data_IF_524698860268
#
_entry.id   IF_524698860268
#
_cell.length_a   1.000
_cell.length_b   1.000
_cell.length_c   1.000
_cell.angle_alpha   90.00
_cell.angle_beta   90.00
_cell.angle_gamma   90.00
#
_symmetry.space_group_name_H-M   'P 1'
#
loop_
_entity.id
_entity.type
_entity.pdbx_description
1 polymer ?
#
# COMPACT_ATOMS: atom_id res chain seq x y z
N UNK A 1 6.11 8.27 -26.60
CA UNK A 1 5.33 8.72 -25.93
C UNK A 1 4.91 10.48 -25.01
N UNK A 2 4.18 11.01 -25.56
CA UNK A 2 4.38 12.32 -24.21
C UNK A 2 4.32 12.34 -23.10
N UNK A 3 5.42 12.83 -22.15
CA UNK A 3 4.91 13.10 -20.55
C UNK A 3 4.36 12.95 -20.16
N UNK A 4 3.19 13.71 -20.46
CA UNK A 4 1.94 13.89 -19.88
C UNK A 4 1.24 12.75 -19.83
N UNK A 5 1.09 12.04 -20.74
CA UNK A 5 -0.06 10.84 -20.99
C UNK A 5 0.63 9.33 -20.22
N UNK A 6 2.10 9.58 -19.69
CA UNK A 6 2.79 8.87 -18.85
C UNK A 6 2.41 9.12 -16.88
N UNK A 7 2.31 10.82 -17.04
CA UNK A 7 2.11 10.99 -15.38
C UNK A 7 0.29 10.28 -14.94
N UNK A 8 -0.45 10.99 -16.22
CA UNK A 8 -2.09 10.79 -15.53
C UNK A 8 -2.48 9.31 -15.51
N UNK A 9 -1.44 8.53 -16.33
CA UNK A 9 -1.40 6.35 -16.34
C UNK A 9 -0.86 6.52 -14.86
N UNK A 10 -0.02 6.85 -14.26
CA UNK A 10 0.89 6.45 -12.94
C UNK A 10 -0.35 7.06 -11.73
N UNK A 11 -0.59 8.71 -11.98
CA UNK A 11 -1.74 8.65 -10.57
C UNK A 11 -2.94 7.94 -10.95
N UNK A 12 -3.52 7.35 -12.28
CA UNK A 12 -4.60 6.47 -12.11
C UNK A 12 -4.54 5.58 -10.94
N UNK A 13 -3.26 4.63 -11.68
CA UNK A 13 -3.08 3.58 -10.82
C UNK A 13 -2.68 3.61 -9.57
N UNK A 14 -2.08 4.75 -8.89
CA UNK A 14 -1.84 5.24 -7.89
C UNK A 14 -3.18 5.07 -6.74
N UNK A 15 -4.25 5.67 -7.12
CA UNK A 15 -5.35 6.04 -6.74
C UNK A 15 -6.29 4.84 -6.39
N UNK A 16 -6.43 3.83 -7.74
CA UNK A 16 -6.92 2.63 -7.49
C UNK A 16 -6.63 1.66 -6.34
N UNK A 17 -4.73 1.98 -6.39
CA UNK A 17 -4.16 0.83 -5.21
C UNK A 17 -4.36 1.35 -3.95
N UNK A 18 -4.39 2.53 -3.89
CA UNK A 18 -4.95 3.66 -2.25
C UNK A 18 -6.98 3.02 -2.31
N UNK A 19 -6.98 3.37 -3.33
CA UNK A 19 -8.75 2.94 -2.85
C UNK A 19 -8.95 1.36 -2.40
N UNK A 20 -8.61 0.62 -3.08
CA UNK A 20 -8.36 -1.02 -2.85
C UNK A 20 -7.75 -0.92 -1.38
N UNK A 21 -6.51 -0.30 -0.88
CA UNK A 21 -6.05 -0.45 0.55
C UNK A 21 -6.35 -0.13 1.49
N UNK A 22 -7.50 1.10 1.09
CA UNK A 22 -8.09 1.54 1.98
C UNK A 22 -9.50 1.27 2.56
N UNK A 23 -9.95 0.67 1.44
CA UNK A 23 -10.95 -0.72 1.81
C UNK A 23 -10.80 -1.33 2.55
N UNK A 24 -9.53 -2.37 2.46
CA UNK A 24 -9.17 -4.04 2.97
C UNK A 24 -8.52 -3.39 3.93
N UNK A 25 -7.95 -2.67 4.35
CA UNK A 25 -7.32 -1.82 5.94
C UNK A 25 -8.02 -0.71 6.83
N UNK A 26 -9.46 -0.79 6.16
CA UNK A 26 -10.22 0.23 6.78
C UNK A 26 -10.04 -0.52 8.66
N UNK A 27 -10.11 -1.62 8.37
CA UNK A 27 -10.22 -2.13 10.15
C UNK A 27 -8.77 -2.16 10.78
N UNK A 28 -7.63 -1.66 10.19
CA UNK A 28 -6.19 -1.50 10.89
C UNK A 28 -6.06 -0.40 11.30
N UNK A 29 -6.89 0.89 10.64
CA UNK A 29 -6.63 2.31 10.66
C UNK A 29 -5.51 2.55 9.78
N UNK A 30 -6.20 2.14 8.14
CA UNK A 30 -5.35 3.11 7.46
C UNK A 30 -5.17 4.56 7.06
N UNK A 31 -3.69 4.56 6.98
CA UNK A 31 -3.29 6.39 7.33
C UNK A 31 -2.79 7.11 6.08
N UNK A 32 -2.13 5.80 5.06
CA UNK A 32 -1.51 6.41 4.24
C UNK A 32 -0.78 5.51 3.10
N UNK A 33 -0.31 5.54 2.33
CA UNK A 33 0.76 5.09 0.92
C UNK A 33 1.61 5.63 0.65
N UNK A 34 2.66 4.84 0.31
CA UNK A 34 3.87 5.44 -0.60
C UNK A 34 4.73 4.30 -1.17
N UNK A 35 4.41 4.47 -2.48
CA UNK A 35 4.73 3.77 -4.03
C UNK A 35 5.82 3.83 -4.56
N UNK A 36 7.06 3.07 -4.27
CA UNK A 36 8.21 3.38 -4.57
C UNK A 36 8.57 1.97 -6.10
N UNK A 37 8.43 2.52 -7.05
CA UNK A 37 8.60 2.00 -8.43
C UNK A 37 10.23 1.72 -8.42
N UNK A 38 10.74 0.63 -8.72
CA UNK A 38 12.06 0.73 -9.49
C UNK A 38 11.88 -0.55 -10.90
N UNK A 39 12.47 -0.60 -11.63
CA UNK A 39 12.58 -1.56 -12.62
C UNK A 39 12.79 -2.75 -12.78
N UNK A 40 13.28 -2.67 -11.03
CA UNK A 40 13.28 -4.48 -10.72
C UNK A 40 12.35 -4.83 -9.72
N UNK A 41 11.35 -4.04 -9.09
CA UNK A 41 10.30 -4.15 -7.95
C UNK A 41 9.27 -2.91 -7.74
N UNK A 42 8.95 -3.39 -7.35
CA UNK A 42 7.75 -2.32 -6.59
C UNK A 42 7.77 -2.40 -5.09
N UNK A 43 7.97 -1.27 -4.81
CA UNK A 43 7.94 -1.27 -2.78
C UNK A 43 6.82 -0.49 -2.83
N UNK A 44 5.62 -1.05 -2.10
CA UNK A 44 4.51 -0.37 -1.44
C UNK A 44 4.61 -0.37 0.29
N UNK A 45 4.77 0.90 0.71
CA UNK A 45 5.05 1.52 2.44
C UNK A 45 3.90 1.83 2.44
N UNK A 46 2.98 0.91 3.65
CA UNK A 46 2.00 1.00 4.20
C UNK A 46 1.85 1.64 5.55
N UNK A 47 1.12 2.64 5.97
CA UNK A 47 1.44 2.97 7.14
C UNK A 47 -0.46 3.13 7.84
N UNK A 48 -0.29 2.65 9.05
CA UNK A 48 -1.33 2.06 9.64
C UNK A 48 -1.08 2.28 10.87
N UNK A 49 -2.40 2.13 12.25
CA UNK A 49 -2.52 2.32 12.98
C UNK A 49 -2.18 0.55 13.72
N UNK A 50 -2.85 -0.17 13.35
CA UNK A 50 -2.24 -1.65 14.14
C UNK A 50 -1.62 -2.39 13.46
N UNK A 51 -0.14 -2.45 12.96
CA UNK A 51 0.28 -3.26 11.94
C UNK A 51 0.41 -4.71 12.16
N UNK A 52 0.07 -5.17 13.28
CA UNK A 52 -0.10 -6.54 13.64
C UNK A 52 -1.67 -7.26 12.92
N UNK A 53 -2.41 -6.31 12.32
CA UNK A 53 -4.03 -6.67 11.81
C UNK A 53 -3.49 -7.02 10.78
N UNK A 54 -2.45 -6.21 10.29
CA UNK A 54 -2.64 -6.52 8.71
C UNK A 54 -1.75 -7.35 8.49
N UNK A 55 -0.61 -7.94 8.61
CA UNK A 55 -0.50 -9.02 8.66
C UNK A 55 -1.63 -10.27 8.73
N UNK A 56 -2.53 -10.01 10.07
CA UNK A 56 -2.80 -11.22 10.25
C UNK A 56 -2.50 -12.80 10.78
N UNK A 57 -3.22 -13.43 11.04
CA UNK A 57 -2.38 -14.65 11.49
C UNK A 57 -1.87 -15.38 10.62
N UNK A 58 -0.32 -15.45 11.12
CA UNK A 58 0.47 -16.36 10.41
C UNK A 58 0.90 -15.58 9.13
N UNK A 59 0.33 -14.19 8.80
CA UNK A 59 0.91 -13.52 7.76
C UNK A 59 0.21 -13.92 6.65
N UNK A 60 -1.28 -14.90 6.44
CA UNK A 60 -2.10 -15.29 5.37
C UNK A 60 -2.27 -14.04 5.22
N UNK A 61 -2.44 -12.26 5.91
CA UNK A 61 -3.56 -11.34 5.12
C UNK A 61 -2.69 -10.80 4.62
N UNK A 62 -1.65 -10.80 4.69
CA UNK A 62 -0.41 -9.96 4.30
C UNK A 62 -0.22 -10.41 2.84
N UNK A 63 -0.13 -12.03 2.72
CA UNK A 63 0.32 -12.89 1.19
C UNK A 63 -0.76 -13.07 0.34
N UNK A 64 -2.01 -12.43 0.85
CA UNK A 64 -3.64 -12.29 0.41
C UNK A 64 -3.08 -10.91 -0.50
N UNK A 65 -2.75 -10.01 0.63
CA UNK A 65 -2.84 -8.56 -0.23
C UNK A 65 -1.78 -8.59 -1.37
N UNK A 66 -0.45 -8.96 -0.91
CA UNK A 66 -0.14 -8.98 -2.16
C UNK A 66 -0.23 -9.64 -3.45
N UNK A 67 -0.70 -10.72 -3.65
CA UNK A 67 -1.38 -11.29 -4.62
C UNK A 67 -2.10 -10.41 -5.47
N UNK A 68 -3.05 -10.18 -4.61
CA UNK A 68 -3.95 -9.50 -5.08
C UNK A 68 -3.89 -8.10 -5.57
N UNK A 69 -2.80 -7.85 -5.45
CA UNK A 69 -2.00 -6.36 -5.86
C UNK A 69 -1.70 -7.09 -7.37
N UNK A 70 -0.47 -8.06 -7.49
CA UNK A 70 -0.31 -8.39 -8.22
C UNK A 70 -1.24 -8.79 -9.70
N UNK A 71 -2.31 -9.69 -9.31
CA UNK A 71 -3.36 -9.73 -10.07
C UNK A 71 -4.05 -8.93 -10.59
N UNK A 72 -4.37 -7.82 -10.10
CA UNK A 72 -5.61 -6.66 -10.43
C UNK A 72 -4.63 -5.43 -10.76
N UNK A 73 -3.54 -5.45 -10.32
CA UNK A 73 -2.74 -3.85 -11.14
C UNK A 73 -1.37 -4.37 -11.68
N UNK A 74 -1.35 -5.79 -12.39
CA UNK A 74 -0.65 -6.03 -12.62
C UNK A 74 1.26 -6.00 -12.49
N UNK A 75 1.47 -5.85 -11.37
CA UNK A 75 2.83 -5.06 -10.68
C UNK A 75 3.69 -6.30 -10.64
N UNK A 76 4.78 -5.97 -11.18
CA UNK A 76 6.29 -6.89 -11.23
C UNK A 76 6.89 -6.51 -9.77
N UNK A 77 6.51 -8.42 -9.20
CA UNK A 77 6.79 -8.35 -7.63
C UNK A 77 6.62 -6.94 -6.56
N UNK A 78 5.38 -7.24 -6.51
CA UNK A 78 5.36 -6.47 -5.19
C UNK A 78 5.74 -6.71 -3.76
N UNK A 79 6.38 -5.87 -3.47
CA UNK A 79 6.65 -5.96 -1.63
C UNK A 79 5.75 -4.35 -0.93
N UNK A 80 5.00 -5.41 -0.01
CA UNK A 80 4.56 -4.41 1.02
C UNK A 80 5.10 -4.60 2.16
N UNK A 81 5.52 -3.36 2.57
CA UNK A 81 6.41 -2.87 3.83
C UNK A 81 5.63 -2.08 4.79
N UNK A 82 5.09 -2.72 5.64
CA UNK A 82 3.97 -1.93 7.43
C UNK A 82 5.07 -0.88 8.02
N UNK A 83 4.45 -0.02 8.42
CA UNK A 83 4.88 1.22 8.74
C UNK A 83 3.86 1.36 9.80
N UNK A 84 4.31 2.04 11.26
CA UNK A 84 2.74 2.54 11.99
C UNK A 84 2.52 3.98 11.60
N UNK A 85 2.08 4.38 11.09
CA UNK A 85 1.25 5.33 11.07
C UNK A 85 1.46 6.36 12.58
N UNK A 86 1.76 7.30 12.18
CA UNK A 86 2.21 8.29 13.31
C UNK A 86 0.34 8.93 13.42
N UNK A 87 -0.25 8.63 14.20
CA UNK A 87 -1.44 9.56 14.55
C UNK A 87 -1.16 10.17 16.26
N UNK A 88 -0.63 10.87 16.34
CA UNK A 88 -1.27 12.21 16.82
C UNK A 88 -0.54 12.02 18.39
N UNK A 89 -0.21 11.16 18.85
CA UNK A 89 0.33 11.16 20.05
C UNK A 89 1.96 10.32 20.80
N UNK A 90 2.73 11.23 19.77
CA UNK A 90 3.83 11.49 19.65
C UNK A 90 4.17 12.74 20.53
N UNK A 91 3.13 13.39 20.57
CA UNK A 91 3.20 14.88 21.39
C UNK A 91 2.27 14.61 22.51
N UNK A 92 2.34 14.12 23.76
CA UNK A 92 1.50 13.92 24.96
C UNK A 92 1.96 14.70 26.02
N UNK A 93 2.36 15.80 27.01
CA UNK A 93 2.36 16.48 27.57
C UNK A 93 4.14 16.69 27.88
#
# INVERSE_FOLDING_TARGET
>A
MTIDRHFIREGLIRSEIEGFLRNELSSAGYSGIDIQRTSLKTRITVFVDKPPLVIGRKGRQIEKLTRTLEDKFNLEDPSIDVQPGCKKYCYGT
#
